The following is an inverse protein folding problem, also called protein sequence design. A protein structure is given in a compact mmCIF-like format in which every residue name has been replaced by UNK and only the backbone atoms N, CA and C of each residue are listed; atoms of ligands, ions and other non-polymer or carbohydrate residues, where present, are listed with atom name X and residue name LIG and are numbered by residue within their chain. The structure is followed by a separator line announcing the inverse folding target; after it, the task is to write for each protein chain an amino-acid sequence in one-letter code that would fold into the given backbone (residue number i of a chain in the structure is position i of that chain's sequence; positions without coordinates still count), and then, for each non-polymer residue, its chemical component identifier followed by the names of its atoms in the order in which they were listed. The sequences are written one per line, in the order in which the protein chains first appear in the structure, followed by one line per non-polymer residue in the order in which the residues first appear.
data_IF_155463451955
#
_entry.id   IF_155463451955
#
_cell.length_a   1.000
_cell.length_b   1.000
_cell.length_c   1.000
_cell.angle_alpha   90.00
_cell.angle_beta   90.00
_cell.angle_gamma   90.00
#
_symmetry.space_group_name_H-M   'P 1'
#
loop_
_entity.id
_entity.type
_entity.pdbx_description
1 polymer ?
#
# COMPACT_ATOMS: atom_id res chain seq x y z
N UNK A 1 25.32 -7.68 0.06
CA UNK A 1 26.37 -8.39 0.87
C UNK A 1 25.97 -8.06 2.29
N UNK A 2 26.00 -9.24 3.28
CA UNK A 2 25.64 -8.85 4.78
C UNK A 2 26.76 -9.45 5.41
N UNK A 3 26.71 -9.25 6.82
CA UNK A 3 28.21 -9.21 7.43
C UNK A 3 27.74 -9.50 8.95
N UNK A 4 27.82 -10.45 9.67
CA UNK A 4 27.74 -10.72 10.98
C UNK A 4 29.29 -10.62 11.83
N UNK A 5 28.89 -9.88 12.53
CA UNK A 5 30.33 -9.61 13.75
C UNK A 5 30.14 -10.41 14.84
N UNK A 6 30.70 -11.47 15.24
CA UNK A 6 30.44 -12.41 16.42
C UNK A 6 30.31 -11.74 17.54
N UNK A 7 31.60 -11.34 18.05
CA UNK A 7 32.20 -10.75 19.53
C UNK A 7 31.33 -9.88 19.91
N UNK A 8 30.32 -8.38 19.29
CA UNK A 8 29.50 -7.52 19.91
C UNK A 8 28.39 -7.57 19.15
N UNK A 9 28.37 -9.08 18.43
CA UNK A 9 26.98 -9.96 17.71
C UNK A 9 26.47 -8.49 16.89
N UNK A 10 26.99 -8.03 15.73
CA UNK A 10 26.43 -6.76 15.26
C UNK A 10 26.18 -7.32 13.93
N UNK A 11 24.90 -6.89 13.23
CA UNK A 11 24.71 -7.31 11.59
C UNK A 11 25.19 -6.17 11.00
N UNK A 12 25.90 -6.20 9.70
CA UNK A 12 25.69 -5.05 8.54
C UNK A 12 24.41 -5.49 7.91
N UNK A 13 23.36 -5.11 7.69
CA UNK A 13 22.85 -5.51 6.74
C UNK A 13 22.24 -4.97 5.76
N UNK A 14 23.35 -4.49 4.96
CA UNK A 14 23.29 -4.23 3.76
C UNK A 14 21.79 -2.88 3.62
N UNK A 15 21.02 -3.14 2.60
CA UNK A 15 19.97 -2.49 2.05
C UNK A 15 18.65 -2.56 3.37
N UNK A 16 18.88 -3.76 3.83
CA UNK A 16 17.99 -4.47 4.79
C UNK A 16 17.90 -3.93 6.35
N UNK A 17 16.84 -3.55 6.92
CA UNK A 17 16.15 -2.77 7.40
C UNK A 17 16.58 -1.24 7.53
N UNK A 18 16.97 -0.37 6.23
CA UNK A 18 17.27 0.87 6.13
C UNK A 18 15.57 1.33 6.06
N UNK A 19 15.67 2.95 6.11
CA UNK A 19 14.82 4.04 6.55
C UNK A 19 15.16 4.92 5.52
N UNK A 20 14.07 5.87 5.37
CA UNK A 20 14.09 7.30 4.58
C UNK A 20 14.09 8.38 5.78
N UNK A 21 14.58 9.27 5.63
CA UNK A 21 15.02 10.70 5.88
C UNK A 21 16.34 10.47 6.78
N UNK A 22 17.11 12.18 6.93
CA UNK A 22 18.28 12.19 7.39
C UNK A 22 18.30 11.88 8.78
N UNK A 23 19.04 11.21 9.37
CA UNK A 23 19.53 11.27 11.07
C UNK A 23 18.96 12.56 11.83
N UNK A 24 18.99 13.86 11.70
CA UNK A 24 18.83 14.67 12.51
C UNK A 24 17.33 14.97 12.54
N UNK A 25 16.36 14.46 11.24
CA UNK A 25 15.26 14.95 10.65
C UNK A 25 14.29 14.07 11.74
N UNK A 26 14.79 12.44 12.04
CA UNK A 26 14.00 11.11 12.64
C UNK A 26 14.47 10.84 13.29
N UNK A 27 15.05 11.47 14.56
CA UNK A 27 15.73 10.87 15.42
C UNK A 27 15.00 10.54 16.59
N UNK A 28 13.98 11.11 16.36
CA UNK A 28 12.52 10.50 17.60
C UNK A 28 11.21 10.19 16.87
N UNK A 29 11.82 10.06 15.20
CA UNK A 29 10.59 9.37 15.08
C UNK A 29 10.08 8.39 14.78
N UNK A 30 9.25 7.37 14.43
CA UNK A 30 9.31 5.58 14.41
C UNK A 30 9.96 4.97 14.01
N UNK A 31 10.64 4.02 13.82
CA UNK A 31 11.21 3.66 12.38
C UNK A 31 10.40 2.97 11.33
N UNK A 32 9.25 2.18 11.82
CA UNK A 32 8.40 1.63 11.06
C UNK A 32 7.60 2.08 9.91
N UNK A 33 6.62 3.38 9.75
CA UNK A 33 6.33 3.96 8.80
C UNK A 33 7.66 4.22 7.48
N UNK A 34 8.43 4.99 7.95
CA UNK A 34 9.67 4.80 7.14
C UNK A 34 10.43 3.96 6.59
N UNK A 35 10.99 3.21 7.22
CA UNK A 35 11.08 1.69 6.83
C UNK A 35 10.16 0.90 6.00
N UNK A 36 9.15 0.97 6.37
CA UNK A 36 7.84 0.16 5.33
C UNK A 36 8.52 0.87 3.82
N UNK A 37 8.00 2.57 3.62
CA UNK A 37 7.91 3.15 2.36
C UNK A 37 9.32 2.69 2.17
N UNK A 38 10.22 2.72 2.61
CA UNK A 38 11.97 2.41 1.76
C UNK A 38 12.13 0.86 1.47
N UNK A 39 11.23 0.04 2.27
CA UNK A 39 10.92 -1.35 1.97
C UNK A 39 10.54 -1.34 0.64
N UNK A 40 9.10 -1.09 0.46
CA UNK A 40 8.86 -1.42 -0.68
C UNK A 40 8.92 -0.81 -1.54
N UNK A 41 10.08 0.72 -1.85
CA UNK A 41 9.85 0.90 -2.63
C UNK A 41 11.67 1.03 -3.30
N UNK A 42 11.91 0.21 -2.59
CA UNK A 42 13.53 -0.06 -2.70
C UNK A 42 13.86 -1.87 -2.93
N UNK A 43 13.65 -2.50 -1.94
CA UNK A 43 13.22 -3.73 -1.33
C UNK A 43 12.34 -4.55 -1.70
N UNK A 44 10.83 -4.07 -1.88
CA UNK A 44 9.99 -5.04 -1.99
C UNK A 44 9.99 -6.10 -3.04
N UNK A 45 10.54 -6.23 -4.32
CA UNK A 45 10.53 -7.18 -5.02
C UNK A 45 11.54 -8.18 -4.92
N UNK A 46 12.03 -8.15 -4.00
CA UNK A 46 12.94 -9.07 -3.67
C UNK A 46 13.12 -9.83 -1.86
N UNK A 47 11.20 -9.88 -2.28
CA UNK A 47 11.08 -11.07 -1.00
C UNK A 47 11.72 -12.16 -0.46
N UNK A 48 11.81 -12.98 -1.54
CA UNK A 48 12.68 -14.09 -1.76
C UNK A 48 14.01 -13.90 -0.78
N UNK A 49 14.71 -13.48 -1.77
CA UNK A 49 16.39 -12.96 -0.90
C UNK A 49 15.92 -12.63 0.74
N UNK A 50 14.89 -11.50 1.11
CA UNK A 50 14.83 -11.07 2.40
C UNK A 50 14.47 -12.45 3.38
N UNK A 51 13.56 -13.10 2.87
CA UNK A 51 13.25 -14.56 3.45
C UNK A 51 14.56 -15.86 4.08
N UNK A 52 15.23 -15.58 2.14
CA UNK A 52 16.61 -16.20 2.68
C UNK A 52 17.55 -15.57 3.85
N UNK A 53 17.75 -14.27 3.63
CA UNK A 53 18.85 -13.58 4.96
C UNK A 53 17.90 -14.01 6.33
N UNK A 54 16.43 -13.72 6.45
CA UNK A 54 16.03 -13.72 7.81
C UNK A 54 15.84 -15.49 8.03
N UNK A 55 15.87 -16.25 7.50
CA UNK A 55 16.35 -17.89 8.02
C UNK A 55 17.75 -17.40 8.04
N UNK A 56 19.11 -17.24 7.73
CA UNK A 56 20.09 -17.21 7.87
C UNK A 56 20.71 -16.73 9.11
N UNK A 57 20.27 -15.52 9.34
CA UNK A 57 19.93 -14.77 10.71
C UNK A 57 19.22 -15.12 11.70
N UNK A 58 18.47 -16.11 12.19
CA UNK A 58 17.06 -16.70 12.65
C UNK A 58 17.84 -17.33 13.94
N UNK A 59 19.32 -17.85 13.52
CA UNK A 59 19.74 -18.61 14.56
C UNK A 59 21.15 -17.89 15.22
N UNK A 60 21.30 -16.52 15.20
CA UNK A 60 22.28 -15.84 15.56
C UNK A 60 21.59 -14.73 16.48
N UNK A 61 22.80 -14.40 17.66
CA UNK A 61 22.22 -13.48 19.05
C UNK A 61 22.64 -12.67 18.02
N UNK A 62 21.39 -11.45 17.56
CA UNK A 62 21.81 -9.89 17.23
C UNK A 62 21.57 -8.97 18.12
N UNK A 63 22.25 -8.02 18.84
CA UNK A 63 22.18 -6.49 19.75
C UNK A 63 22.36 -5.69 18.65
N UNK A 64 22.71 -5.51 18.03
CA UNK A 64 22.42 -4.70 16.77
C UNK A 64 22.47 -4.62 15.32
N UNK A 65 21.61 -3.93 14.54
CA UNK A 65 22.08 -4.22 13.43
C UNK A 65 21.88 -2.82 12.73
N UNK A 66 23.41 -2.80 11.80
CA UNK A 66 23.55 -1.51 11.01
C UNK A 66 23.27 -1.77 9.44
N UNK A 67 22.15 -0.73 8.90
CA UNK A 67 21.66 -0.60 7.70
C UNK A 67 22.66 0.39 6.89
N UNK A 68 23.08 0.39 5.54
CA UNK A 68 23.33 1.74 4.83
C UNK A 68 22.75 2.56 4.71
N UNK A 69 21.22 2.49 5.11
CA UNK A 69 20.79 3.94 4.94
C UNK A 69 19.82 3.86 6.36
N UNK A 70 19.54 5.08 7.40
CA UNK A 70 19.24 5.20 8.12
C UNK A 70 19.93 5.36 9.51
N UNK A 71 19.33 4.97 11.10
CA UNK A 71 19.86 4.99 11.97
C UNK A 71 20.25 3.40 11.92
N UNK A 72 21.24 3.25 13.23
CA UNK A 72 21.78 2.06 13.64
C UNK A 72 20.71 1.41 14.99
N UNK A 73 20.66 0.49 14.86
CA UNK A 73 19.29 -0.07 15.27
C UNK A 73 19.80 -0.90 16.76
N UNK A 74 19.69 -0.74 17.58
CA UNK A 74 19.96 -1.54 19.11
C UNK A 74 18.74 -1.68 19.92
N UNK A 75 17.17 -0.86 19.71
CA UNK A 75 16.20 -1.64 20.16
C UNK A 75 14.88 -2.21 19.27
N UNK A 76 14.35 -2.88 19.62
CA UNK A 76 12.72 -2.70 19.23
C UNK A 76 13.37 -4.18 18.05
N UNK A 77 14.29 -4.94 17.72
CA UNK A 77 15.04 -5.62 16.85
C UNK A 77 14.08 -6.78 16.17
N UNK A 78 13.33 -7.54 17.79
CA UNK A 78 12.24 -8.46 16.83
C UNK A 78 11.19 -7.53 16.19
N UNK A 79 10.49 -6.61 16.69
CA UNK A 79 9.75 -5.59 16.16
C UNK A 79 10.33 -5.79 14.40
N UNK A 80 11.45 -5.09 13.68
CA UNK A 80 11.96 -4.61 13.24
C UNK A 80 12.40 -6.39 12.36
N UNK A 81 12.59 -7.35 12.66
CA UNK A 81 12.73 -8.66 12.10
C UNK A 81 11.02 -8.86 11.79
N UNK A 82 10.68 -8.83 12.42
CA UNK A 82 8.83 -9.48 12.21
C UNK A 82 8.20 -8.89 11.50
N UNK A 83 8.60 -7.47 10.91
CA UNK A 83 8.03 -6.67 10.30
C UNK A 83 8.74 -6.90 8.60
N UNK A 84 10.03 -7.64 8.99
CA UNK A 84 10.74 -7.68 7.72
C UNK A 84 10.35 -8.99 7.03
N UNK A 85 10.08 -9.99 8.41
CA UNK A 85 8.95 -11.46 7.82
C UNK A 85 8.14 -11.10 6.97
N UNK A 86 6.86 -10.17 7.36
CA UNK A 86 5.61 -9.76 7.05
C UNK A 86 5.25 -9.30 5.47
N UNK A 87 6.39 -8.49 5.55
CA UNK A 87 6.84 -7.42 4.15
C UNK A 87 7.39 -8.27 2.96
N UNK A 88 8.53 -8.91 3.36
CA UNK A 88 8.84 -9.89 2.64
C UNK A 88 7.98 -11.12 1.97
N UNK A 89 6.58 -11.29 2.63
CA UNK A 89 5.61 -12.66 2.14
C UNK A 89 4.42 -11.45 1.77
N UNK A 90 5.03 -9.77 1.19
CA UNK A 90 3.84 -9.42 0.88
C UNK A 90 2.82 -9.47 1.60
N UNK A 91 2.63 -9.46 2.83
CA UNK A 91 1.43 -9.68 4.19
C UNK A 91 1.02 -8.18 4.27
N UNK A 92 -0.19 -7.89 4.89
CA UNK A 92 -0.77 -6.85 5.10
C UNK A 92 -0.37 -6.63 6.71
N UNK A 93 0.11 -5.40 7.07
CA UNK A 93 0.51 -5.14 8.65
C UNK A 93 -1.12 -5.34 9.20
N UNK A 94 -2.01 -4.66 8.44
CA UNK A 94 -3.48 -4.05 9.29
C UNK A 94 -4.35 -4.99 8.18
N UNK A 95 -4.69 -6.40 8.54
CA UNK A 95 -5.21 -6.66 6.83
C UNK A 95 -6.54 -6.32 7.37
N UNK A 96 -7.40 -6.09 8.25
CA UNK A 96 -8.73 -5.30 7.98
C UNK A 96 -8.73 -3.72 7.63
N UNK A 97 -7.74 -3.17 7.33
CA UNK A 97 -8.04 -1.77 7.27
C UNK A 97 -7.90 -1.56 5.87
N UNK A 98 -8.62 -0.77 5.62
CA UNK A 98 -9.18 0.01 4.19
C UNK A 98 -8.22 1.41 3.67
N UNK A 99 -7.45 0.99 2.42
CA UNK A 99 -7.07 2.13 1.57
C UNK A 99 -8.38 2.64 0.29
N UNK A 100 -8.03 3.96 0.96
CA UNK A 100 -9.01 4.53 -0.68
C UNK A 100 -7.77 5.46 -1.46
N UNK A 101 -7.63 4.80 -2.10
CA UNK A 101 -7.17 5.59 -3.10
C UNK A 101 -7.43 6.47 -4.46
N UNK A 102 -7.52 8.02 -4.57
CA UNK A 102 -8.08 8.44 -5.51
C UNK A 102 -7.39 9.18 -6.60
N UNK A 103 -8.02 9.07 -7.75
CA UNK A 103 -7.37 10.53 -8.43
C UNK A 103 -8.40 11.07 -9.63
N UNK A 104 -8.39 12.43 -8.87
CA UNK A 104 -10.12 13.40 -9.49
C UNK A 104 -9.32 14.86 -9.87
N UNK A 105 -10.52 14.88 -11.07
CA UNK A 105 -9.85 15.93 -12.19
C UNK A 105 -10.66 17.18 -11.32
N UNK A 106 -11.69 17.45 -11.58
CA UNK A 106 -12.80 18.16 -10.68
C UNK A 106 -13.33 18.13 -9.38
N UNK A 107 -12.43 17.38 -8.12
CA UNK A 107 -13.68 17.24 -7.06
C UNK A 107 -14.88 15.83 -6.81
N UNK A 108 -15.15 15.73 -8.02
CA UNK A 108 -16.28 14.20 -7.79
C UNK A 108 -15.90 13.59 -6.83
N UNK A 109 -14.84 12.83 -7.73
CA UNK A 109 -14.08 11.63 -7.06
C UNK A 109 -13.56 11.83 -6.51
N UNK A 110 -13.14 12.89 -5.48
CA UNK A 110 -12.34 13.00 -4.07
C UNK A 110 -13.84 12.86 -3.30
N UNK A 111 -15.17 13.62 -3.63
CA UNK A 111 -15.94 14.24 -2.73
C UNK A 111 -16.56 12.29 -2.80
N UNK A 112 -17.04 11.32 -3.73
CA UNK A 112 -17.18 9.97 -3.96
C UNK A 112 -16.45 9.36 -3.06
N UNK A 113 -15.50 9.48 -2.91
CA UNK A 113 -13.62 8.56 -2.17
C UNK A 113 -13.92 8.85 -0.82
N UNK A 114 -14.38 10.29 -0.06
CA UNK A 114 -14.78 10.95 1.26
C UNK A 114 -16.25 10.32 1.54
N UNK A 115 -16.89 10.19 0.74
CA UNK A 115 -18.30 9.74 1.15
C UNK A 115 -18.04 7.98 1.87
N UNK A 116 -17.44 7.74 0.55
CA UNK A 116 -16.89 6.31 1.04
C UNK A 116 -16.66 5.65 2.38
N UNK A 117 -15.61 6.49 2.56
CA UNK A 117 -14.86 6.49 4.21
C UNK A 117 -15.80 6.96 4.83
N UNK A 118 -16.73 7.71 4.85
CA UNK A 118 -17.70 8.15 6.38
C UNK A 118 -18.41 6.97 6.39
N UNK A 119 -18.93 6.21 4.99
CA UNK A 119 -19.53 5.37 4.98
C UNK A 119 -18.98 3.49 5.65
N UNK A 120 -18.11 3.52 5.56
CA UNK A 120 -16.50 2.33 5.90
C UNK A 120 -16.40 2.40 7.22
N UNK A 121 -16.26 3.90 7.95
CA UNK A 121 -15.81 4.42 9.62
C UNK A 121 -16.81 4.01 10.26
N UNK A 122 -18.40 4.28 10.02
CA UNK A 122 -19.50 3.69 10.56
C UNK A 122 -19.97 2.52 10.67
N UNK A 123 -19.29 1.38 10.21
CA UNK A 123 -18.99 0.50 10.50
C UNK A 123 -18.15 -0.12 10.84
N UNK A 124 -17.29 0.67 11.77
CA UNK A 124 -15.96 0.52 12.17
C UNK A 124 -14.57 0.47 11.88
N UNK A 125 -14.72 0.48 10.76
CA UNK A 125 -13.57 0.06 9.72
C UNK A 125 -12.43 1.13 9.81
N UNK A 126 -11.55 0.65 10.31
CA UNK A 126 -9.96 2.05 10.23
C UNK A 126 -9.87 1.90 8.23
N UNK A 127 -9.98 2.87 8.16
CA UNK A 127 -9.49 3.35 6.65
C UNK A 127 -8.60 4.74 6.34
N UNK A 128 -7.97 4.44 5.57
CA UNK A 128 -6.85 5.21 5.15
C UNK A 128 -7.80 5.80 3.62
N UNK A 129 -7.12 7.18 3.57
CA UNK A 129 -7.69 7.93 1.83
C UNK A 129 -6.43 8.61 1.02
N UNK A 130 -5.96 8.46 0.47
CA UNK A 130 -5.16 8.96 -0.08
C UNK A 130 -5.17 9.39 -1.92
N UNK A 131 -5.01 11.02 -2.02
CA UNK A 131 -5.00 11.40 -3.51
C UNK A 131 -3.73 11.60 -3.61
N UNK A 132 -3.69 10.76 -5.24
CA UNK A 132 -2.41 10.68 -5.63
C UNK A 132 -2.42 12.05 -6.80
N UNK A 133 -3.27 13.11 -7.05
CA UNK A 133 -2.52 14.40 -7.44
C UNK A 133 -1.43 15.29 -6.86
N UNK A 134 -1.68 14.71 -5.24
CA UNK A 134 -0.92 15.66 -4.60
C UNK A 134 -0.25 14.84 -3.72
N UNK A 135 -0.33 13.42 -3.25
CA UNK A 135 0.95 12.44 -2.70
C UNK A 135 1.85 12.55 -3.18
N UNK A 136 3.00 12.44 -2.73
CA UNK A 136 4.19 11.44 -3.12
C UNK A 136 3.82 9.80 -3.42
N UNK A 137 4.01 9.32 -4.87
CA UNK A 137 4.06 8.29 -5.17
C UNK A 137 4.10 6.87 -4.32
N UNK A 138 5.31 7.42 -3.17
CA UNK A 138 6.30 6.34 -2.40
C UNK A 138 5.63 6.39 -1.63
N UNK A 139 4.13 7.34 -0.73
CA UNK A 139 3.86 7.31 0.65
C UNK A 139 2.21 6.19 -0.09
N UNK A 140 2.19 6.28 -1.04
CA UNK A 140 0.64 6.13 -1.81
C UNK A 140 1.08 3.88 -1.79
N UNK A 141 2.31 3.99 -2.33
CA UNK A 141 2.81 2.86 -2.27
C UNK A 141 2.81 1.84 -1.21
N UNK A 142 3.36 2.93 0.04
CA UNK A 142 3.78 1.82 1.10
C UNK A 142 2.38 1.59 2.28
N UNK A 143 1.24 2.84 1.56
CA UNK A 143 -0.20 2.77 2.25
C UNK A 143 -0.66 1.35 1.51
N UNK A 144 -1.12 1.55 0.42
CA UNK A 144 -1.43 0.43 -0.36
C UNK A 144 -1.01 -1.40 0.40
N UNK A 145 0.98 -1.49 0.53
CA UNK A 145 1.00 -2.53 1.53
C UNK A 145 0.51 -3.09 2.84
N UNK A 146 0.24 -1.88 3.34
CA UNK A 146 0.12 -1.85 4.46
C UNK A 146 -1.50 -2.22 4.92
N UNK A 147 -2.14 -1.61 3.91
CA UNK A 147 -3.41 -2.09 4.43
C UNK A 147 -3.85 -3.35 3.49
N UNK A 148 -4.91 -4.15 4.03
CA UNK A 148 -5.93 -5.44 3.40
C UNK A 148 -6.34 -5.49 2.23
N UNK A 149 -7.52 -3.93 2.48
CA UNK A 149 -8.08 -3.71 1.67
C UNK A 149 -7.76 -2.71 0.97
N UNK A 150 -7.94 -2.26 -0.20
CA UNK A 150 -8.50 -1.24 -1.53
C UNK A 150 -9.48 -0.84 -1.94
N UNK A 151 -9.53 0.07 -2.22
CA UNK A 151 -10.60 1.18 -3.05
C UNK A 151 -9.99 1.95 -3.94
N UNK A 152 -9.85 1.45 -5.51
CA UNK A 152 -9.43 2.65 -6.42
C UNK A 152 -10.28 3.40 -6.90
N UNK A 153 -10.33 4.33 -6.60
CA UNK A 153 -10.99 5.39 -6.96
C UNK A 153 -10.68 6.83 -8.40
N UNK A 154 -11.01 6.33 -9.85
CA UNK A 154 -10.45 7.01 -10.83
C UNK A 154 -11.34 7.58 -11.81
N UNK A 155 -11.12 8.66 -12.07
CA UNK A 155 -11.98 9.90 -13.01
C UNK A 155 -11.48 8.99 -14.42
N UNK A 156 -12.37 8.96 -15.63
CA UNK A 156 -11.52 8.47 -17.11
C UNK A 156 -11.10 9.85 -17.21
N UNK A 157 -10.33 10.13 -18.22
CA UNK A 157 -9.14 11.10 -19.07
C UNK A 157 -8.86 10.26 -20.24
N UNK A 158 -8.90 10.99 -21.63
CA UNK A 158 -8.74 10.39 -22.73
C UNK A 158 -8.53 9.11 -22.72
N UNK A 159 -9.93 8.55 -22.77
CA UNK A 159 -10.42 7.47 -22.87
C UNK A 159 -9.71 6.61 -22.35
N UNK A 160 -8.85 6.74 -21.35
CA UNK A 160 -8.26 6.25 -20.66
C UNK A 160 -8.13 6.44 -18.54
N UNK A 161 -7.21 5.61 -18.18
CA UNK A 161 -6.70 6.28 -16.84
C UNK A 161 -6.39 7.39 -16.48
N UNK A 162 -7.11 8.30 -15.66
CA UNK A 162 -6.23 9.44 -15.24
C UNK A 162 -4.75 9.45 -14.69
N UNK A 163 -3.91 10.10 -15.17
CA UNK A 163 -2.25 9.55 -15.33
C UNK A 163 -1.86 9.00 -13.45
N UNK A 164 -1.99 10.00 -12.89
CA UNK A 164 -1.86 9.55 -11.26
C UNK A 164 -1.63 8.29 -11.19
N UNK A 165 -3.36 7.42 -11.75
CA UNK A 165 -3.63 6.41 -11.68
C UNK A 165 -3.07 4.91 -11.82
N UNK A 166 -2.68 5.58 -13.33
CA UNK A 166 -1.68 4.55 -14.04
C UNK A 166 -0.94 4.44 -13.48
N UNK A 167 0.20 5.37 -13.25
CA UNK A 167 1.51 5.34 -12.65
C UNK A 167 1.44 4.76 -10.89
N UNK A 168 0.60 4.73 -10.28
CA UNK A 168 0.00 3.99 -9.04
C UNK A 168 0.15 2.70 -9.27
N UNK A 169 -0.75 2.16 -10.18
CA UNK A 169 -1.23 0.76 -10.78
C UNK A 169 0.80 0.10 -11.06
N UNK A 170 1.25 1.13 -12.14
CA UNK A 170 2.07 0.64 -12.82
C UNK A 170 3.24 -0.07 -11.38
N UNK A 171 3.68 1.13 -10.47
CA UNK A 171 4.35 0.88 -9.24
C UNK A 171 3.83 0.01 -8.55
N UNK A 172 2.60 -0.38 -8.62
CA UNK A 172 2.39 -1.84 -7.02
C UNK A 172 2.92 -3.05 -8.19
N UNK A 173 2.26 -3.12 -9.30
CA UNK A 173 2.61 -4.03 -10.20
C UNK A 173 4.26 -4.70 -10.16
N UNK A 174 5.08 -3.23 -10.23
CA UNK A 174 6.46 -3.35 -10.47
C UNK A 174 7.14 -4.31 -9.05
N UNK A 175 6.24 -3.74 -8.06
CA UNK A 175 6.75 -4.57 -6.71
C UNK A 175 6.23 -5.23 -6.36
N UNK A 176 5.45 -6.27 -7.09
CA UNK A 176 4.85 -7.76 -6.89
C UNK A 176 3.88 -7.55 -5.65
N UNK A 177 2.99 -6.48 -5.76
CA UNK A 177 1.81 -6.38 -4.99
C UNK A 177 0.66 -7.42 -5.22
N UNK A 178 0.43 -7.57 -4.46
CA UNK A 178 -0.94 -9.41 -4.16
C UNK A 178 -1.19 -9.53 -3.09
N UNK A 179 -2.08 -10.02 -3.09
CA UNK A 179 -2.82 -10.85 -1.51
C UNK A 179 -3.78 -9.85 -1.08
N UNK A 180 -4.48 -8.88 -2.00
CA UNK A 180 -5.11 -8.15 -1.03
C UNK A 180 -7.01 -8.12 -1.66
N UNK A 181 -7.97 -7.70 -1.11
CA UNK A 181 -9.26 -7.00 -1.99
C UNK A 181 -9.54 -5.71 -2.33
N UNK A 182 -10.06 -5.94 -3.67
CA UNK A 182 -10.02 -4.37 -3.99
C UNK A 182 -11.38 -4.29 -4.50
N UNK A 183 -11.44 -3.34 -4.57
CA UNK A 183 -12.85 -2.42 -4.81
C UNK A 183 -12.65 -1.35 -6.36
N UNK A 184 -13.24 -0.93 -7.06
CA UNK A 184 -13.07 0.16 -8.04
C UNK A 184 -14.36 1.03 -7.81
N UNK A 185 -14.09 2.07 -8.09
CA UNK A 185 -14.84 3.31 -8.03
C UNK A 185 -14.62 4.21 -9.63
N UNK A 186 -15.22 3.88 -10.75
CA UNK A 186 -15.08 5.14 -11.63
C UNK A 186 -15.70 6.48 -11.87
N UNK A 187 -15.24 7.47 -11.82
CA UNK A 187 -16.07 8.48 -12.84
C UNK A 187 -15.91 8.92 -14.06
N UNK A 188 -17.28 9.26 -14.51
CA UNK A 188 -17.01 9.28 -16.27
C UNK A 188 -17.98 10.58 -16.81
N UNK A 189 -18.00 11.13 -17.87
CA UNK A 189 -18.95 12.48 -18.35
C UNK A 189 -19.59 11.43 -19.24
N UNK A 190 -19.06 10.78 -20.14
CA UNK A 190 -20.10 10.52 -21.32
C UNK A 190 -19.47 8.89 -21.63
N UNK A 191 -18.26 8.41 -21.26
CA UNK A 191 -17.57 7.07 -22.21
C UNK A 191 -16.56 6.28 -20.69
N UNK A 192 -16.96 5.71 -20.16
CA UNK A 192 -16.12 4.60 -19.11
C UNK A 192 -15.16 3.89 -19.38
N UNK A 193 -14.06 4.11 -19.31
CA UNK A 193 -13.18 3.28 -19.62
C UNK A 193 -12.09 3.01 -18.01
N UNK A 194 -12.40 4.04 -17.47
CA UNK A 194 -10.96 3.85 -16.04
C UNK A 194 -11.10 2.16 -15.36
N UNK A 195 -12.55 1.85 -15.08
CA UNK A 195 -12.90 0.85 -14.46
C UNK A 195 -12.09 -0.45 -15.23
N UNK A 196 -12.36 -0.10 -15.96
CA UNK A 196 -11.96 -1.59 -17.44
C UNK A 196 -10.68 -1.65 -17.02
N UNK A 197 -10.09 -0.49 -17.60
CA UNK A 197 -8.77 -0.44 -17.49
C UNK A 197 -8.15 -0.64 -16.11
N UNK A 198 -8.47 -0.34 -15.02
CA UNK A 198 -7.80 -0.52 -13.51
C UNK A 198 -7.69 -1.87 -13.39
N UNK A 199 -9.11 -2.92 -13.78
CA UNK A 199 -9.19 -4.25 -13.60
C UNK A 199 -7.96 -4.62 -14.87
N UNK A 200 -7.96 -4.11 -15.93
CA UNK A 200 -6.86 -4.67 -16.73
C UNK A 200 -5.20 -4.73 -15.71
N UNK A 201 -5.12 -4.01 -15.52
CA UNK A 201 -3.69 -3.72 -14.82
C UNK A 201 -3.84 -4.11 -13.61
N UNK A 202 -5.42 -4.65 -13.13
CA UNK A 202 -4.83 -5.86 -12.14
C UNK A 202 -4.63 -7.11 -12.14
N UNK A 203 -5.20 -7.23 -13.30
CA UNK A 203 -5.11 -9.13 -14.02
C UNK A 203 -3.71 -9.14 -14.18
N UNK A 204 -2.81 -8.56 -13.89
CA UNK A 204 -1.50 -8.77 -14.43
C UNK A 204 -0.73 -8.91 -13.35
N UNK A 205 -1.79 -9.13 -11.66
CA UNK A 205 -0.79 -9.13 -9.81
C UNK A 205 -1.14 -10.40 -9.86
N UNK A 206 -0.85 -10.65 -9.09
CA UNK A 206 -1.04 -12.28 -8.50
C UNK A 206 -2.27 -12.25 -7.39
N UNK A 207 -2.72 -13.08 -6.80
CA UNK A 207 -3.62 -13.51 -6.05
C UNK A 207 -4.44 -11.93 -5.22
N UNK A 208 -4.92 -11.52 -6.64
CA UNK A 208 -5.66 -9.96 -6.27
C UNK A 208 -7.36 -10.31 -6.34
N UNK A 209 -8.21 -10.56 -5.32
CA UNK A 209 -9.78 -10.39 -5.42
C UNK A 209 -9.90 -9.04 -5.42
N UNK A 210 -11.19 -9.00 -6.69
CA UNK A 210 -11.84 -7.88 -6.82
C UNK A 210 -13.15 -7.62 -6.70
N UNK A 211 -13.85 -6.95 -5.51
CA UNK A 211 -15.00 -7.05 -5.52
C UNK A 211 -16.17 -7.15 -6.77
N UNK A 212 -17.35 -7.50 -6.54
CA UNK A 212 -18.48 -7.76 -7.87
C UNK A 212 -18.59 -6.40 -8.26
N UNK A 213 -18.71 -5.64 -7.03
CA UNK A 213 -19.69 -4.30 -7.20
C UNK A 213 -18.68 -3.18 -7.73
N UNK A 214 -18.92 -2.33 -8.91
CA UNK A 214 -18.47 -1.41 -9.20
C UNK A 214 -19.07 -0.15 -9.50
N UNK A 215 -18.87 0.70 -8.73
CA UNK A 215 -18.84 2.45 -8.55
C UNK A 215 -18.79 3.58 -9.39
N UNK A 216 -20.26 3.30 -10.19
CA UNK A 216 -19.82 4.04 -11.43
C UNK A 216 -20.90 5.57 -11.17
N UNK A 217 -19.86 6.68 -11.32
CA UNK A 217 -20.51 7.77 -10.94
C UNK A 217 -20.75 8.95 -12.26
N UNK A 218 -21.58 9.23 -12.91
CA UNK A 218 -21.45 10.27 -13.80
C UNK A 218 -21.57 11.69 -12.97
N UNK A 219 -20.13 12.27 -13.20
CA UNK A 219 -20.14 13.57 -12.34
C UNK A 219 -20.15 13.19 -10.97
N UNK A 220 -21.60 14.07 -10.16
CA UNK A 220 -21.22 13.94 -9.06
C UNK A 220 -22.31 12.85 -8.40
N UNK A 221 -22.28 12.94 -6.98
CA UNK A 221 -23.20 11.75 -6.70
C UNK A 221 -25.00 11.20 -6.62
N UNK A 222 -25.03 10.32 -7.12
CA UNK A 222 -26.46 10.36 -6.99
C UNK A 222 -27.24 8.82 -6.31
N UNK A 223 -28.28 9.13 -6.24
CA UNK A 223 -29.25 7.65 -5.68
C UNK A 223 -28.70 6.15 -6.30
N UNK A 224 -28.17 6.12 -7.47
CA UNK A 224 -27.70 5.19 -8.11
C UNK A 224 -26.27 4.66 -7.41
N UNK A 225 -25.41 5.91 -7.58
CA UNK A 225 -24.10 5.53 -7.23
C UNK A 225 -24.02 5.50 -5.34
N UNK A 226 -24.82 5.86 -5.01
CA UNK A 226 -24.90 5.69 -3.31
C UNK A 226 -25.18 4.22 -3.08
N UNK A 227 -26.12 3.76 -4.04
CA UNK A 227 -27.00 2.45 -2.99
C UNK A 227 -25.38 1.28 -3.94
N UNK A 228 -24.84 1.71 -5.11
CA UNK A 228 -23.86 1.03 -5.30
C UNK A 228 -22.73 0.89 -4.07
N UNK A 229 -22.36 1.98 -3.87
CA UNK A 229 -21.30 2.44 -2.46
C UNK A 229 -21.91 1.36 -1.47
N UNK A 230 -22.81 1.28 -0.98
CA UNK A 230 -23.79 0.91 -0.04
C UNK A 230 -23.21 -0.89 -0.25
N UNK A 231 -23.73 -1.10 -1.74
CA UNK A 231 -23.00 -2.91 -1.83
C UNK A 231 -21.69 -3.07 -1.63
N UNK A 232 -21.11 -1.98 -2.31
CA UNK A 232 -19.52 -2.48 -2.20
C UNK A 232 -19.29 -2.20 -0.73
N UNK A 233 -19.41 -1.41 -0.03
CA UNK A 233 -19.31 -1.27 1.27
C UNK A 233 -19.34 -2.75 2.55
N UNK A 234 -20.42 -3.28 1.86
CA UNK A 234 -21.23 -5.09 2.59
C UNK A 234 -20.40 -5.70 1.92
N UNK A 235 -19.99 -5.61 0.93
CA UNK A 235 -18.70 -6.40 -0.03
C UNK A 235 -17.13 -6.52 0.64
N UNK A 236 -16.56 -5.34 1.18
CA UNK A 236 -16.01 -4.93 1.62
C UNK A 236 -15.68 -5.63 3.47
N UNK A 237 -16.65 -5.35 3.95
CA UNK A 237 -16.93 -5.53 5.50
C UNK A 237 -17.23 -7.16 5.32
N UNK A 238 -17.67 -7.82 4.31
CA UNK A 238 -17.80 -9.25 4.47
C UNK A 238 -16.63 -10.14 4.72
N UNK A 239 -16.32 -11.27 5.26
CA UNK A 239 -15.23 -12.08 6.06
C UNK A 239 -14.57 -12.76 4.14
#
# INVERSE_FOLDING_TARGET
MTAYEETEKILFSADAFGRFGSLERTARAPWAPQARRYYYNIVGKYGAQVQALLKKISALEIKTICPLHGPVLTEGLEKCLRLYDLWSQWEPEESESILIVHASIHGNTAHAAKTLEGKLEKKGVQVNICDLTVTDLSYAVASAFYCGKLVLACSTYDGGLFPPMKAFLDHLQTKGFRNRRIGLMENVSWAPAAARQMRAELEKMKELRLCETEVLLCGALNQTSEAQMDALVAELCAE
#
